data_IF_639265280108
#
_entry.id   IF_639265280108
#
_cell.length_a   1.000
_cell.length_b   1.000
_cell.length_c   1.000
_cell.angle_alpha   90.00
_cell.angle_beta   90.00
_cell.angle_gamma   90.00
#
_symmetry.space_group_name_H-M   'P 1'
#
loop_
_entity.id
_entity.type
_entity.pdbx_description
1 polymer ?
#
# COMPACT_ATOMS: atom_id res chain seq x y z
N UNK A 1 10.51 -11.48 -13.95
CA UNK A 1 9.53 -11.28 -13.02
C UNK A 1 8.98 -12.92 -12.55
N UNK A 2 9.37 -13.18 -11.05
CA UNK A 2 8.98 -14.67 -10.26
C UNK A 2 8.04 -14.92 -8.96
N UNK A 3 6.80 -15.24 -8.99
CA UNK A 3 6.46 -15.13 -7.39
C UNK A 3 7.09 -16.16 -6.61
N UNK A 4 7.65 -15.49 -5.26
CA UNK A 4 8.24 -16.67 -5.05
C UNK A 4 7.23 -17.04 -3.88
N UNK A 5 7.90 -17.71 -2.88
CA UNK A 5 6.91 -19.26 -1.95
C UNK A 5 6.27 -18.48 -1.07
N UNK A 6 6.47 -17.09 -0.84
CA UNK A 6 5.74 -16.35 0.19
C UNK A 6 4.51 -15.39 -0.90
N UNK A 7 4.42 -15.47 -1.70
CA UNK A 7 3.89 -15.23 -2.89
C UNK A 7 3.95 -13.60 -3.31
N UNK A 8 5.06 -13.02 -2.64
CA UNK A 8 5.59 -12.04 -3.59
C UNK A 8 6.16 -12.24 -4.88
N UNK A 9 5.96 -11.30 -6.12
CA UNK A 9 6.91 -10.73 -7.07
C UNK A 9 7.86 -10.74 -6.87
N UNK A 10 9.12 -11.71 -6.96
CA UNK A 10 10.32 -11.03 -7.53
C UNK A 10 10.81 -10.75 -8.54
N UNK A 11 11.90 -9.57 -8.75
CA UNK A 11 12.44 -9.57 -9.86
C UNK A 11 13.68 -10.83 -9.95
N UNK A 12 13.78 -11.24 -11.25
CA UNK A 12 14.73 -12.60 -11.64
C UNK A 12 15.82 -12.10 -12.77
N UNK A 13 16.72 -11.98 -12.44
CA UNK A 13 18.13 -11.72 -13.18
C UNK A 13 18.56 -13.03 -13.43
N UNK A 14 18.14 -12.98 -15.23
CA UNK A 14 19.30 -13.95 -15.95
C UNK A 14 20.46 -13.79 -16.06
N UNK A 15 21.14 -14.71 -15.29
CA UNK A 15 22.90 -14.49 -15.42
C UNK A 15 23.57 -14.13 -16.77
N UNK A 16 22.86 -15.30 -18.16
CA UNK A 16 23.31 -15.64 -19.46
C UNK A 16 23.41 -13.95 -20.02
N UNK A 17 21.98 -13.31 -19.86
CA UNK A 17 21.78 -12.36 -20.48
C UNK A 17 22.10 -11.23 -19.75
N UNK A 18 22.74 -10.97 -18.49
CA UNK A 18 22.69 -10.18 -17.58
C UNK A 18 24.27 -9.11 -18.29
N UNK A 19 24.04 -8.09 -18.85
CA UNK A 19 25.37 -7.20 -19.10
C UNK A 19 25.96 -6.75 -17.93
N UNK A 20 25.44 -6.36 -16.79
CA UNK A 20 25.66 -5.61 -15.64
C UNK A 20 25.63 -4.31 -15.31
N UNK A 21 25.15 -4.34 -15.97
CA UNK A 21 24.89 -2.22 -15.98
C UNK A 21 24.51 -2.18 -14.92
N UNK A 22 23.86 -2.48 -13.74
CA UNK A 22 23.44 -2.04 -12.79
C UNK A 22 21.66 -1.50 -12.77
N UNK A 23 21.28 -1.11 -13.86
CA UNK A 23 20.21 -0.50 -13.64
C UNK A 23 18.94 -1.04 -12.74
N UNK A 24 18.98 -2.30 -12.54
CA UNK A 24 18.50 -2.78 -11.60
C UNK A 24 18.53 -2.64 -10.19
N UNK A 25 19.65 -2.38 -10.28
CA UNK A 25 20.38 -1.69 -8.64
C UNK A 25 19.90 -0.36 -8.32
N UNK A 26 19.77 0.58 -9.16
CA UNK A 26 19.80 2.04 -9.35
C UNK A 26 17.89 1.83 -9.57
N UNK A 27 17.62 0.98 -10.16
CA UNK A 27 15.62 0.98 -9.83
C UNK A 27 15.27 0.91 -8.54
N UNK A 28 16.11 -0.10 -7.41
CA UNK A 28 15.68 -0.95 -6.69
C UNK A 28 15.41 0.49 -5.48
N UNK A 29 14.46 0.30 -4.78
CA UNK A 29 14.02 1.60 -3.58
C UNK A 29 14.47 1.35 -2.44
N UNK A 30 15.49 -0.12 -1.82
CA UNK A 30 15.68 -0.42 -1.21
C UNK A 30 17.52 0.52 -1.09
N UNK A 31 18.00 0.62 -2.37
CA UNK A 31 19.12 1.33 -2.64
C UNK A 31 19.29 2.85 -2.79
N UNK A 32 17.93 3.74 -2.88
CA UNK A 32 18.23 4.93 -2.82
C UNK A 32 17.74 5.28 -1.90
N UNK A 33 18.72 5.23 -0.44
CA UNK A 33 18.63 5.61 0.78
C UNK A 33 17.29 6.21 1.40
N UNK A 34 16.86 6.04 2.05
CA UNK A 34 15.78 6.21 2.13
C UNK A 34 16.15 7.74 3.52
N UNK A 35 16.42 8.30 3.31
CA UNK A 35 16.58 9.68 4.72
C UNK A 35 15.73 9.69 5.19
N UNK A 36 15.41 9.16 6.40
CA UNK A 36 14.60 9.41 7.35
C UNK A 36 14.81 10.52 7.78
N UNK A 37 14.28 11.82 7.22
CA UNK A 37 14.36 12.86 8.32
C UNK A 37 13.96 12.54 9.70
N UNK A 38 14.55 13.29 10.35
CA UNK A 38 14.78 12.90 11.82
C UNK A 38 13.37 14.43 12.53
N UNK A 39 12.52 14.64 11.73
CA UNK A 39 11.28 14.91 12.08
C UNK A 39 10.85 14.67 13.30
N UNK A 40 10.85 15.28 14.45
CA UNK A 40 10.36 14.65 15.91
C UNK A 40 9.50 13.95 16.04
N UNK A 41 8.67 13.61 17.20
CA UNK A 41 7.71 12.60 17.48
C UNK A 41 6.33 13.18 16.82
N UNK A 42 6.03 12.44 15.62
CA UNK A 42 4.38 12.55 15.51
C UNK A 42 3.57 11.82 16.44
N UNK A 43 2.20 12.61 16.70
CA UNK A 43 1.73 12.08 17.37
C UNK A 43 -0.20 12.14 16.29
N UNK A 44 -0.74 11.13 16.25
CA UNK A 44 -1.68 10.66 15.90
C UNK A 44 -2.94 10.07 16.17
N UNK A 45 -4.05 10.93 16.75
CA UNK A 45 -5.08 10.27 17.13
C UNK A 45 -6.63 10.22 16.38
N UNK A 46 -7.25 8.77 16.39
CA UNK A 46 -8.16 8.67 15.85
C UNK A 46 -9.36 8.55 16.65
N UNK A 47 -10.68 8.89 16.57
CA UNK A 47 -11.77 8.67 16.96
C UNK A 47 -12.34 7.37 17.30
N UNK A 48 -13.38 6.79 18.34
CA UNK A 48 -13.65 5.60 18.55
C UNK A 48 -14.53 5.13 17.52
N UNK A 49 -14.86 5.58 16.00
CA UNK A 49 -15.81 4.90 15.59
C UNK A 49 -14.69 4.90 14.47
N UNK A 50 -14.14 5.50 14.30
CA UNK A 50 -12.45 5.22 13.19
C UNK A 50 -11.83 3.78 13.50
N UNK A 51 -11.67 3.55 14.43
CA UNK A 51 -10.78 2.41 15.57
C UNK A 51 -12.33 1.49 15.10
N UNK A 52 -13.52 1.64 15.63
CA UNK A 52 -13.95 0.55 15.54
C UNK A 52 -14.44 -0.22 14.02
N UNK A 53 -13.89 0.72 13.16
CA UNK A 53 -14.16 0.34 11.53
C UNK A 53 -13.52 -0.16 11.09
N UNK A 54 -11.75 -0.68 11.87
CA UNK A 54 -10.35 -0.70 11.36
C UNK A 54 -9.72 -1.72 12.27
N UNK A 55 -8.92 -2.41 11.65
CA UNK A 55 -8.33 -3.56 12.11
C UNK A 55 -6.91 -3.09 12.95
N UNK A 56 -6.81 -1.47 12.48
CA UNK A 56 -5.77 -1.00 13.36
C UNK A 56 -5.66 0.38 14.17
N UNK A 57 -4.97 1.48 13.99
CA UNK A 57 -5.32 2.12 14.86
C UNK A 57 -6.55 3.22 14.80
N UNK A 58 -6.89 2.98 13.38
CA UNK A 58 -8.13 3.89 12.22
C UNK A 58 -7.37 5.01 11.53
N UNK A 59 -6.24 5.74 11.78
CA UNK A 59 -5.81 6.57 11.01
C UNK A 59 -5.86 7.03 9.83
N UNK A 60 -5.54 5.97 9.31
CA UNK A 60 -5.95 5.85 7.57
C UNK A 60 -7.59 6.52 7.59
N UNK A 61 -7.96 5.64 7.96
CA UNK A 61 -9.67 5.94 8.00
C UNK A 61 -9.92 7.51 8.37
N UNK A 62 -9.90 7.63 9.40
CA UNK A 62 -9.94 9.62 9.71
C UNK A 62 -9.78 10.32 9.04
N UNK A 63 -7.87 10.19 8.47
CA UNK A 63 -7.28 11.01 7.53
C UNK A 63 -8.32 11.18 6.07
N UNK A 64 -8.42 10.08 5.70
CA UNK A 64 -9.29 9.49 4.02
C UNK A 64 -10.86 10.34 4.19
N UNK A 65 -11.16 10.21 5.25
CA UNK A 65 -12.90 10.63 5.61
C UNK A 65 -12.59 12.11 5.63
N UNK A 66 -11.48 12.85 6.04
CA UNK A 66 -11.29 14.24 6.49
C UNK A 66 -11.17 14.83 4.80
N UNK A 67 -9.74 14.20 4.17
CA UNK A 67 -9.60 14.87 2.60
C UNK A 67 -10.63 14.43 1.94
N UNK A 68 -11.30 13.55 1.82
CA UNK A 68 -12.56 13.04 0.71
C UNK A 68 -13.75 14.30 1.37
N UNK A 69 -13.80 14.76 2.46
CA UNK A 69 -14.69 15.77 2.80
C UNK A 69 -14.49 17.30 2.41
N UNK A 70 -13.34 17.30 1.90
CA UNK A 70 -12.47 18.68 1.31
C UNK A 70 -12.32 18.33 -0.10
N UNK A 71 -13.17 17.27 -0.74
CA UNK A 71 -13.21 17.51 -2.01
C UNK A 71 -12.21 16.53 -2.78
N UNK A 72 -11.24 15.95 -1.85
CA UNK A 72 -10.40 14.96 -1.94
C UNK A 72 -10.55 13.68 -2.52
N UNK A 73 -8.81 12.98 -2.49
CA UNK A 73 -9.31 11.55 -3.12
C UNK A 73 -8.50 10.71 -2.26
N UNK A 74 -8.98 9.64 -1.78
CA UNK A 74 -7.88 8.46 -1.29
C UNK A 74 -7.64 7.55 -2.21
N UNK A 75 -6.39 6.72 -1.95
CA UNK A 75 -6.05 5.71 -2.89
C UNK A 75 -5.35 4.56 -1.59
N UNK A 76 -5.99 2.95 -1.56
CA UNK A 76 -5.10 2.55 -0.83
C UNK A 76 -5.54 0.37 -1.54
N UNK A 77 -5.09 0.07 -0.64
CA UNK A 77 -5.02 -1.35 -1.36
C UNK A 77 -6.54 -2.18 -0.54
N UNK A 78 -7.07 -2.64 -1.99
CA UNK A 78 -8.59 -3.30 -1.78
C UNK A 78 -8.33 -4.41 -1.66
N UNK A 79 -9.37 -5.72 -1.23
CA UNK A 79 -9.33 -7.08 -1.70
C UNK A 79 -10.46 -7.01 -3.35
N UNK A 80 -10.33 -7.58 -4.64
CA UNK A 80 -11.13 -7.65 -5.13
C UNK A 80 -11.40 -9.10 -5.60
N UNK A 81 -12.49 -9.68 -6.11
CA UNK A 81 -12.82 -11.17 -6.35
C UNK A 81 -12.64 -11.77 -8.30
N UNK A 82 -11.50 -11.96 -9.12
CA UNK A 82 -11.65 -12.33 -9.89
C UNK A 82 -12.46 -14.23 -9.87
N UNK A 83 -13.16 -14.00 -10.51
CA UNK A 83 -13.69 -15.33 -10.19
C UNK A 83 -13.79 -15.94 -8.53
N UNK A 84 -12.72 -17.45 -8.77
CA UNK A 84 -12.54 -18.16 -7.34
C UNK A 84 -11.40 -17.34 -6.69
N UNK A 85 -10.72 -16.50 -7.08
CA UNK A 85 -9.08 -15.74 -7.07
C UNK A 85 -9.48 -14.28 -6.04
N UNK A 86 -8.81 -14.00 -4.75
CA UNK A 86 -9.34 -12.86 -4.25
C UNK A 86 -7.43 -12.54 -4.79
N UNK A 87 -7.82 -11.23 -4.97
CA UNK A 87 -6.48 -10.25 -5.32
C UNK A 87 -6.07 -8.91 -4.62
N UNK A 88 -5.13 -8.27 -3.82
CA UNK A 88 -5.43 -7.15 -3.92
C UNK A 88 -4.68 -6.24 -4.83
N UNK A 89 -5.54 -5.16 -5.13
CA UNK A 89 -5.46 -3.87 -5.97
C UNK A 89 -5.57 -2.37 -5.06
N UNK A 90 -4.78 -1.45 -5.53
CA UNK A 90 -4.70 -0.19 -5.35
C UNK A 90 -6.22 0.22 -6.13
N UNK A 91 -7.15 1.24 -5.31
CA UNK A 91 -8.52 1.41 -5.81
C UNK A 91 -8.31 2.86 -5.31
N UNK A 92 -9.02 3.88 -5.68
CA UNK A 92 -9.72 5.02 -5.63
C UNK A 92 -10.75 5.56 -5.09
N UNK A 93 -10.67 6.46 -3.91
CA UNK A 93 -12.01 6.14 -3.25
C UNK A 93 -12.03 8.19 -2.88
N UNK A 94 -13.37 8.22 -3.84
CA UNK A 94 -13.32 9.64 -3.67
C UNK A 94 -14.99 9.97 -2.76
N UNK A 95 -15.33 8.77 -2.15
CA UNK A 95 -16.06 8.90 -1.14
C UNK A 95 -16.18 7.85 0.08
N UNK A 96 -17.26 8.26 1.21
CA UNK A 96 -16.59 7.35 2.30
C UNK A 96 -17.35 5.95 2.19
N UNK A 97 -18.09 5.78 1.30
CA UNK A 97 -18.59 4.47 0.86
C UNK A 97 -18.05 3.38 -0.12
N UNK A 98 -16.64 4.55 -0.88
CA UNK A 98 -15.89 3.86 -1.79
C UNK A 98 -14.69 3.92 -0.53
N UNK A 99 -14.17 3.95 0.02
CA UNK A 99 -13.01 4.03 1.45
C UNK A 99 -13.36 2.65 2.08
N UNK A 100 -14.95 2.15 2.17
CA UNK A 100 -14.93 0.93 2.65
C UNK A 100 -13.49 -0.17 2.66
N UNK A 101 -13.70 -0.83 1.12
CA UNK A 101 -12.64 -1.31 0.85
C UNK A 101 -11.23 -1.45 1.12
N UNK A 102 -10.79 -0.25 0.95
CA UNK A 102 -9.50 0.64 1.55
C UNK A 102 -9.27 0.09 3.13
N UNK A 103 -10.15 0.22 3.93
CA UNK A 103 -10.13 -0.08 5.41
C UNK A 103 -9.33 -1.62 5.46
N UNK A 104 -8.41 -1.71 6.49
CA UNK A 104 -8.15 -2.77 7.05
C UNK A 104 -6.65 -2.90 6.06
N UNK A 105 -5.51 -3.64 6.51
CA UNK A 105 -4.26 -4.34 6.60
C UNK A 105 -4.85 -5.21 5.92
N UNK A 106 -3.71 -5.19 4.59
CA UNK A 106 -3.96 -6.35 3.49
C UNK A 106 -2.17 -7.00 3.42
N UNK A 107 -1.71 -8.11 4.09
CA UNK A 107 -0.30 -8.60 3.93
C UNK A 107 -0.01 -9.52 2.97
N UNK A 108 -1.17 -9.23 1.95
CA UNK A 108 0.01 -9.19 0.71
C UNK A 108 0.41 -8.71 -0.70
N UNK A 109 0.91 -8.94 -1.34
CA UNK A 109 1.02 -7.69 -2.67
C UNK A 109 0.21 -7.61 -3.33
N UNK A 110 0.01 -6.05 -3.50
CA UNK A 110 -1.03 -5.47 -4.27
C UNK A 110 -0.21 -5.34 -6.21
N UNK A 111 -1.15 -5.99 -6.84
CA UNK A 111 -0.74 -5.46 -8.54
C UNK A 111 -1.48 -4.54 -8.84
#
# INVERSE_FOLDING_TARGET
MSEGKDGFVLPVIDGDLCIGCGACIKACGLNRGIGFNSAGPFFAAAGRDDVSESASGGVFGAFARELIASGGVAYGAAYEREGSILRVRHRRAASVDGLRPLLNSKYVQSD
#
